data_IF_955426312819
#
_entry.id   IF_955426312819
#
_cell.length_a   1.000
_cell.length_b   1.000
_cell.length_c   1.000
_cell.angle_alpha   90.00
_cell.angle_beta   90.00
_cell.angle_gamma   90.00
#
_symmetry.space_group_name_H-M   'P 1'
#
loop_
_entity.id
_entity.type
_entity.pdbx_description
1 polymer ?
#
# COMPACT_ATOMS: atom_id res chain seq x y z
N UNK A 1 -10.71 -33.41 -19.52
CA UNK A 1 -11.98 -32.55 -19.78
C UNK A 1 -11.31 -30.78 -19.76
N UNK A 2 -11.50 -30.79 -21.18
CA UNK A 2 -10.42 -29.74 -22.00
C UNK A 2 -11.72 -28.52 -22.11
N UNK A 3 -11.85 -27.90 -20.93
CA UNK A 3 -13.28 -27.35 -20.65
C UNK A 3 -12.55 -25.57 -20.19
N UNK A 4 -12.20 -25.19 -21.18
CA UNK A 4 -11.97 -23.76 -21.00
C UNK A 4 -13.13 -23.00 -21.97
N UNK A 5 -14.16 -22.26 -21.07
CA UNK A 5 -15.32 -21.64 -21.40
C UNK A 5 -14.68 -20.34 -21.06
N UNK A 6 -14.09 -19.83 -21.95
CA UNK A 6 -13.89 -18.36 -22.39
C UNK A 6 -14.92 -17.22 -22.95
N UNK A 7 -16.33 -17.48 -21.62
CA UNK A 7 -16.79 -16.49 -21.56
C UNK A 7 -17.19 -16.13 -20.24
N UNK A 8 -16.88 -14.85 -19.37
CA UNK A 8 -17.34 -14.14 -18.44
C UNK A 8 -15.79 -14.04 -17.70
N UNK A 9 -14.50 -13.93 -18.07
CA UNK A 9 -13.45 -13.63 -16.85
C UNK A 9 -13.82 -12.48 -16.73
N UNK A 10 -14.17 -11.54 -17.37
CA UNK A 10 -14.07 -9.47 -17.42
C UNK A 10 -15.10 -9.57 -16.23
N UNK A 11 -16.18 -10.26 -15.85
CA UNK A 11 -17.15 -10.35 -14.56
C UNK A 11 -17.00 -11.12 -13.32
N UNK A 12 -16.39 -11.97 -13.48
CA UNK A 12 -16.30 -12.70 -12.24
C UNK A 12 -14.86 -12.34 -11.32
N UNK A 13 -13.52 -12.01 -12.15
CA UNK A 13 -12.44 -11.47 -11.17
C UNK A 13 -12.33 -10.68 -10.55
N UNK A 14 -13.49 -9.47 -10.44
CA UNK A 14 -13.59 -8.07 -10.05
C UNK A 14 -14.48 -8.47 -8.66
N UNK A 15 -14.66 -9.93 -8.96
CA UNK A 15 -15.41 -10.78 -7.10
C UNK A 15 -14.32 -11.06 -6.35
N UNK A 16 -14.02 -11.96 -6.53
CA UNK A 16 -12.24 -12.39 -5.70
C UNK A 16 -11.34 -12.25 -5.51
N UNK A 17 -11.13 -10.86 -5.94
CA UNK A 17 -10.07 -10.09 -5.26
C UNK A 17 -10.87 -8.70 -4.50
N UNK A 18 -11.92 -8.64 -3.83
CA UNK A 18 -12.16 -7.70 -2.70
C UNK A 18 -12.69 -8.88 -1.79
N UNK A 19 -11.53 -9.19 -1.07
CA UNK A 19 -12.08 -9.57 0.35
C UNK A 19 -11.03 -8.20 0.97
N UNK A 20 -12.04 -7.34 1.52
CA UNK A 20 -11.61 -6.10 1.83
C UNK A 20 -11.25 -6.73 3.31
N UNK A 21 -9.84 -6.68 3.66
CA UNK A 21 -9.10 -6.67 5.09
C UNK A 21 -9.42 -5.19 5.50
N UNK A 22 -10.61 -4.88 5.77
CA UNK A 22 -11.23 -3.76 6.22
C UNK A 22 -12.73 -3.73 6.67
N UNK A 23 -13.01 -5.28 7.54
CA UNK A 23 -14.28 -5.47 8.25
C UNK A 23 -14.15 -5.53 9.67
N UNK A 24 -13.46 -4.73 10.20
CA UNK A 24 -13.78 -4.38 11.75
C UNK A 24 -13.22 -2.69 11.87
N UNK A 25 -13.82 -1.53 11.34
CA UNK A 25 -13.40 -0.36 11.59
C UNK A 25 -14.89 0.31 11.42
N UNK A 26 -16.11 -0.62 11.38
CA UNK A 26 -17.17 0.55 11.63
C UNK A 26 -17.61 0.29 13.29
N UNK A 27 -17.40 -0.40 14.14
CA UNK A 27 -18.02 -0.08 15.07
C UNK A 27 -17.16 0.48 16.18
N UNK A 28 -16.23 1.25 15.77
CA UNK A 28 -15.36 2.07 17.06
C UNK A 28 -15.58 3.34 16.50
N UNK A 29 -16.17 3.95 15.90
CA UNK A 29 -16.46 5.17 15.20
C UNK A 29 -17.95 5.95 16.05
N UNK A 30 -18.55 5.00 16.40
CA UNK A 30 -19.76 5.48 16.88
C UNK A 30 -20.08 5.41 18.79
N UNK A 31 -19.15 4.81 19.58
CA UNK A 31 -18.35 4.72 20.76
C UNK A 31 -18.05 6.14 21.41
N UNK A 32 -16.98 6.54 20.38
CA UNK A 32 -16.68 7.67 21.09
C UNK A 32 -17.20 9.28 20.91
N UNK A 33 -18.17 9.29 19.72
CA UNK A 33 -18.99 9.89 19.69
C UNK A 33 -20.29 9.95 20.65
N UNK A 34 -21.13 8.85 21.12
CA UNK A 34 -21.56 8.65 22.11
C UNK A 34 -21.13 9.22 23.61
N UNK A 35 -19.74 8.87 23.67
CA UNK A 35 -18.95 9.44 25.18
C UNK A 35 -19.19 11.17 25.24
N UNK A 36 -18.48 11.47 23.61
CA UNK A 36 -18.74 13.22 23.93
C UNK A 36 -19.98 13.65 24.07
N UNK A 37 -21.03 13.17 23.57
CA UNK A 37 -22.57 13.67 23.90
C UNK A 37 -22.73 13.20 25.07
N UNK A 38 -22.22 12.53 26.00
CA UNK A 38 -23.21 11.94 27.10
C UNK A 38 -22.19 13.12 28.41
N UNK A 39 -21.18 13.71 27.94
CA UNK A 39 -20.35 14.44 29.04
C UNK A 39 -21.09 15.82 28.85
N UNK A 40 -21.88 16.41 27.76
CA UNK A 40 -22.74 17.55 27.83
C UNK A 40 -24.17 17.47 28.65
N UNK A 41 -24.65 16.63 28.18
CA UNK A 41 -26.38 16.08 29.56
C UNK A 41 -26.26 15.51 30.61
N UNK A 42 -24.55 15.95 31.53
CA UNK A 42 -24.59 15.73 33.00
C UNK A 42 -24.48 16.64 33.50
N UNK A 43 -24.59 17.99 32.96
CA UNK A 43 -24.73 19.42 33.29
C UNK A 43 -23.27 19.64 34.32
N UNK A 44 -22.26 19.99 32.82
CA UNK A 44 -21.34 20.67 33.36
C UNK A 44 -20.63 21.39 32.46
N UNK A 45 -21.62 21.91 31.66
CA UNK A 45 -22.15 22.79 30.63
C UNK A 45 -22.32 24.00 31.61
N UNK A 46 -21.99 24.58 32.95
CA UNK A 46 -22.28 25.99 33.32
C UNK A 46 -21.71 27.11 32.94
N UNK A 47 -22.55 27.93 32.26
CA UNK A 47 -22.14 29.36 32.06
C UNK A 47 -21.80 30.03 33.89
N UNK A 48 -21.33 29.79 34.12
CA UNK A 48 -20.71 30.56 35.59
C UNK A 48 -20.16 31.89 35.05
N UNK A 49 -20.98 32.58 34.93
CA UNK A 49 -21.02 34.30 35.08
C UNK A 49 -21.07 34.41 36.52
N UNK A 50 -19.76 34.21 36.83
CA UNK A 50 -19.33 35.18 38.31
C UNK A 50 -18.10 35.27 38.99
N UNK A 51 -17.44 36.26 39.25
CA UNK A 51 -16.26 36.63 39.88
C UNK A 51 -15.19 36.86 39.12
N UNK A 52 -15.11 38.21 38.50
CA UNK A 52 -14.13 38.95 38.07
C UNK A 52 -13.27 39.39 39.76
N UNK A 53 -12.33 39.27 39.76
CA UNK A 53 -11.56 39.12 40.78
C UNK A 53 -10.47 38.18 41.45
N UNK A 54 -9.92 37.47 40.05
CA UNK A 54 -8.76 36.40 40.58
C UNK A 54 -7.32 37.34 40.30
N UNK A 55 -6.24 36.48 41.39
CA UNK A 55 -5.13 37.76 41.18
C UNK A 55 -4.87 37.73 39.76
N UNK A 56 -3.81 38.54 39.75
CA UNK A 56 -3.09 39.34 38.54
C UNK A 56 -3.36 37.83 37.79
N UNK A 57 -2.88 37.12 36.34
CA UNK A 57 -2.63 36.32 36.46
C UNK A 57 -0.68 36.54 35.88
N UNK A 58 0.06 36.16 36.26
CA UNK A 58 0.79 36.46 36.60
C UNK A 58 2.08 35.76 35.28
N UNK A 59 2.51 36.26 34.51
CA UNK A 59 3.71 36.55 33.33
C UNK A 59 3.07 35.98 32.12
N UNK A 60 4.03 36.68 30.72
CA UNK A 60 3.37 35.62 29.64
C UNK A 60 3.72 34.69 29.50
N UNK A 61 3.15 33.84 29.06
CA UNK A 61 3.70 32.27 28.87
C UNK A 61 5.49 32.56 28.29
N UNK A 62 6.59 32.40 28.73
CA UNK A 62 7.69 32.46 28.62
C UNK A 62 8.31 31.20 27.44
N UNK A 63 7.46 30.38 27.65
CA UNK A 63 7.18 28.99 26.41
C UNK A 63 6.78 29.09 25.51
N UNK A 64 6.13 30.17 25.08
CA UNK A 64 5.77 31.05 23.75
C UNK A 64 6.55 31.79 23.63
N UNK A 65 8.07 31.96 23.07
CA UNK A 65 8.73 32.51 22.54
C UNK A 65 8.67 33.15 20.90
N UNK A 66 9.58 33.99 20.03
CA UNK A 66 9.99 34.11 19.22
C UNK A 66 10.65 32.89 19.08
N UNK A 67 11.71 32.28 19.36
CA UNK A 67 12.38 30.98 19.28
C UNK A 67 11.26 29.74 18.97
N UNK A 68 10.00 29.31 20.14
CA UNK A 68 9.17 28.60 20.07
C UNK A 68 8.37 28.55 18.48
N UNK A 69 7.81 29.79 18.13
CA UNK A 69 7.57 30.45 16.60
C UNK A 69 7.95 29.28 15.42
N UNK A 70 9.27 29.83 15.74
CA UNK A 70 10.64 29.22 14.77
C UNK A 70 10.54 27.90 14.66
N UNK A 71 10.60 26.99 16.32
CA UNK A 71 10.20 25.75 15.73
C UNK A 71 9.23 25.24 15.45
N UNK A 72 8.11 25.93 15.90
CA UNK A 72 6.75 25.30 15.96
C UNK A 72 7.12 25.35 14.08
N UNK A 73 7.40 26.24 13.30
CA UNK A 73 7.20 26.70 11.61
C UNK A 73 8.13 25.34 11.38
N UNK A 74 9.74 25.10 11.78
CA UNK A 74 10.39 24.16 11.45
C UNK A 74 9.86 22.90 11.41
N UNK A 75 8.72 22.76 12.56
CA UNK A 75 8.49 21.42 12.84
C UNK A 75 7.29 20.99 11.79
N UNK A 76 6.30 22.08 11.18
CA UNK A 76 5.56 21.91 10.25
C UNK A 76 5.99 21.73 9.01
N UNK A 77 6.85 22.11 8.87
CA UNK A 77 8.00 22.26 7.83
C UNK A 77 8.61 20.57 7.23
N UNK A 78 8.73 20.15 8.75
CA UNK A 78 9.44 18.74 8.57
C UNK A 78 8.63 17.53 8.59
N UNK A 79 7.10 17.89 9.36
CA UNK A 79 5.47 16.92 9.10
C UNK A 79 5.47 17.12 7.89
N UNK A 80 5.42 18.11 7.16
CA UNK A 80 4.46 18.56 5.39
C UNK A 80 5.76 17.71 4.49
N UNK A 81 6.81 17.75 5.22
CA UNK A 81 8.26 17.33 3.81
C UNK A 81 7.91 15.86 3.97
N UNK A 82 7.78 15.50 5.01
CA UNK A 82 7.66 13.97 5.31
C UNK A 82 6.46 13.22 4.76
N UNK A 83 5.42 13.80 4.79
CA UNK A 83 3.82 13.20 4.36
C UNK A 83 3.94 13.07 3.05
N UNK A 84 4.21 14.76 2.37
CA UNK A 84 5.03 14.43 0.59
C UNK A 84 5.42 13.46 -0.08
N UNK A 85 6.63 12.80 0.96
CA UNK A 85 7.63 12.00 0.64
C UNK A 85 6.97 10.75 0.92
N UNK A 86 6.35 10.63 2.14
CA UNK A 86 5.81 9.09 2.36
C UNK A 86 4.13 9.03 1.14
N UNK A 87 3.92 9.76 1.02
CA UNK A 87 2.92 9.73 -0.17
C UNK A 87 3.39 9.78 -1.70
N UNK A 88 4.69 9.90 -1.94
CA UNK A 88 5.50 9.72 -3.13
C UNK A 88 6.33 8.28 -2.97
N UNK A 89 6.49 8.26 -2.15
CA UNK A 89 6.52 6.26 -2.29
C UNK A 89 6.28 5.38 -2.37
N UNK A 90 4.26 5.65 -1.56
CA UNK A 90 3.23 4.77 -2.31
C UNK A 90 2.38 5.32 -3.78
N UNK A 91 2.73 6.30 -4.30
CA UNK A 91 2.05 6.39 -5.28
C UNK A 91 3.16 5.52 -6.78
N UNK A 92 4.57 6.01 -5.86
CA UNK A 92 5.33 5.58 -6.75
C UNK A 92 5.60 3.76 -7.07
N UNK A 93 5.57 3.08 -5.83
CA UNK A 93 5.18 1.49 -5.29
C UNK A 93 3.53 0.72 -5.99
N UNK A 94 2.79 1.53 -6.08
CA UNK A 94 1.18 1.49 -6.74
C UNK A 94 1.93 1.83 -8.50
N UNK A 95 2.39 2.43 -8.59
CA UNK A 95 2.70 2.71 -9.94
C UNK A 95 2.93 1.72 -10.64
N UNK A 96 4.20 1.08 -10.18
CA UNK A 96 4.98 0.11 -10.30
C UNK A 96 4.45 -1.57 -10.09
N UNK A 97 3.36 -1.29 -9.48
CA UNK A 97 2.44 -2.53 -8.63
C UNK A 97 1.20 -2.78 -10.19
N UNK A 98 0.68 -1.81 -10.88
CA UNK A 98 0.17 -1.57 -11.79
C UNK A 98 0.96 -2.58 -13.34
N UNK A 99 1.64 -1.40 -13.60
CA UNK A 99 2.56 -2.29 -14.45
C UNK A 99 3.45 -3.90 -14.11
N UNK A 100 3.44 -4.60 -13.23
CA UNK A 100 3.55 -5.88 -12.86
C UNK A 100 2.33 -6.30 -13.13
N UNK A 101 1.41 -6.12 -12.67
CA UNK A 101 -0.01 -6.54 -13.07
C UNK A 101 -0.23 -6.88 -14.61
N UNK A 102 0.04 -6.01 -15.58
CA UNK A 102 -0.34 -6.30 -16.94
C UNK A 102 0.59 -7.29 -17.41
N UNK A 103 2.25 -7.33 -16.81
CA UNK A 103 2.99 -8.30 -17.18
C UNK A 103 2.45 -9.43 -16.60
N UNK A 104 1.97 -10.32 -15.62
CA UNK A 104 1.19 -11.15 -15.01
C UNK A 104 0.16 -11.45 -16.18
N UNK A 105 -0.62 -10.45 -16.44
CA UNK A 105 -1.84 -11.10 -17.60
C UNK A 105 -1.44 -11.36 -18.95
N UNK A 106 0.15 -10.87 -19.43
CA UNK A 106 0.80 -11.10 -20.83
C UNK A 106 1.31 -12.44 -20.58
N UNK A 107 2.07 -12.46 -19.32
CA UNK A 107 2.48 -13.72 -19.19
C UNK A 107 1.09 -15.52 -19.46
N UNK A 108 0.43 -14.66 -18.53
CA UNK A 108 -0.63 -15.99 -18.47
C UNK A 108 -1.48 -16.36 -19.55
N UNK A 109 -1.49 -15.24 -20.53
CA UNK A 109 -2.12 -15.37 -21.93
C UNK A 109 -1.59 -16.09 -23.16
N UNK A 110 -0.05 -16.34 -22.63
CA UNK A 110 1.04 -16.51 -23.57
C UNK A 110 0.69 -18.25 -23.02
N UNK A 111 0.60 -18.88 -21.57
CA UNK A 111 0.66 -19.77 -21.21
C UNK A 111 -0.92 -20.09 -21.25
N UNK A 112 -1.98 -19.98 -21.45
CA UNK A 112 -2.74 -20.51 -21.74
C UNK A 112 -2.94 -20.72 -23.43
N UNK A 113 -2.46 -19.80 -24.54
CA UNK A 113 -2.15 -20.01 -25.82
C UNK A 113 -1.73 -21.86 -26.09
N UNK A 114 -0.95 -22.01 -25.13
CA UNK A 114 0.12 -23.77 -24.91
C UNK A 114 -0.74 -24.34 -24.43
N UNK A 115 -1.58 -24.14 -23.54
CA UNK A 115 -2.72 -25.07 -22.88
C UNK A 115 -3.72 -25.16 -24.16
N UNK A 116 -3.93 -24.13 -24.54
CA UNK A 116 -4.84 -24.50 -26.04
C UNK A 116 -4.89 -25.22 -27.12
N UNK A 117 -3.62 -25.27 -27.19
CA UNK A 117 -3.04 -26.19 -28.39
C UNK A 117 -2.76 -27.40 -28.24
N UNK A 118 -2.45 -27.86 -26.76
CA UNK A 118 -2.18 -29.01 -26.29
C UNK A 118 -3.26 -29.94 -25.94
N UNK A 119 -4.70 -28.65 -25.67
CA UNK A 119 -6.15 -29.52 -25.36
C UNK A 119 -6.78 -29.83 -27.04
N UNK A 120 -6.50 -28.76 -27.92
CA UNK A 120 -6.74 -29.12 -29.42
C UNK A 120 -6.33 -30.27 -30.05
N UNK A 121 -4.84 -30.44 -29.76
CA UNK A 121 -4.53 -31.70 -30.68
C UNK A 121 -5.27 -33.10 -29.63
N UNK A 122 -5.30 -33.07 -28.21
CA UNK A 122 -6.46 -33.89 -27.70
C UNK A 122 -7.96 -34.63 -28.49
N UNK A 123 -8.11 -33.20 -28.42
CA UNK A 123 -9.73 -33.37 -28.73
C UNK A 123 -9.96 -33.11 -30.58
N UNK A 124 -9.03 -32.92 -31.40
CA UNK A 124 -8.64 -33.75 -32.38
C UNK A 124 -8.46 -35.51 -32.30
N UNK A 125 -7.61 -35.94 -31.60
CA UNK A 125 -7.73 -37.40 -31.77
C UNK A 125 -8.82 -38.13 -31.15
N UNK A 126 -10.14 -37.24 -30.43
CA UNK A 126 -11.01 -37.45 -29.71
C UNK A 126 -12.30 -37.63 -30.58
N UNK A 127 -12.12 -36.92 -32.03
CA UNK A 127 -12.83 -37.07 -32.66
C UNK A 127 -12.72 -38.51 -33.88
N UNK A 128 -12.06 -38.96 -33.46
CA UNK A 128 -11.86 -40.78 -34.70
C UNK A 128 -12.53 -41.45 -33.86
N UNK A 129 -13.68 -42.27 -34.53
CA UNK A 129 -14.61 -43.07 -34.61
C UNK A 129 -13.63 -44.73 -34.59
N UNK A 130 -12.88 -44.58 -34.84
CA UNK A 130 -11.55 -45.81 -35.13
C UNK A 130 -10.95 -45.73 -34.23
N UNK A 131 -10.72 -46.77 -32.85
CA UNK A 131 -9.90 -46.94 -31.86
C UNK A 131 -8.09 -47.23 -32.31
N UNK A 132 -8.27 -47.46 -33.70
CA UNK A 132 -6.73 -47.73 -34.39
C UNK A 132 -6.16 -46.71 -34.78
N UNK A 133 -7.31 -45.80 -35.47
CA UNK A 133 -7.00 -43.89 -35.87
C UNK A 133 -6.54 -43.54 -34.30
N UNK A 134 -7.18 -43.28 -33.23
CA UNK A 134 -7.30 -42.81 -32.25
C UNK A 134 -5.95 -42.51 -31.35
N UNK A 135 -5.83 -44.28 -31.36
CA UNK A 135 -4.48 -44.35 -31.02
C UNK A 135 -3.11 -43.92 -31.62
N UNK A 136 -3.01 -44.04 -33.25
CA UNK A 136 -2.75 -43.42 -34.53
C UNK A 136 -2.13 -41.96 -34.25
N UNK A 137 -2.94 -41.12 -33.58
CA UNK A 137 -3.39 -39.71 -33.70
C UNK A 137 -2.93 -39.54 -32.66
N UNK A 138 -3.35 -39.89 -31.16
CA UNK A 138 -2.12 -39.99 -29.80
C UNK A 138 -0.95 -39.96 -30.25
N UNK A 139 -0.25 -41.12 -30.83
CA UNK A 139 1.19 -41.17 -31.67
C UNK A 139 1.88 -39.94 -31.96
N UNK A 140 0.87 -39.82 -33.26
CA UNK A 140 1.52 -38.56 -34.16
C UNK A 140 1.83 -37.19 -33.34
N UNK A 141 1.04 -37.04 -32.50
CA UNK A 141 0.70 -36.04 -31.86
C UNK A 141 1.50 -35.92 -30.13
N UNK A 142 1.73 -37.22 -30.06
CA UNK A 142 2.45 -37.55 -28.33
C UNK A 142 3.61 -36.52 -28.23
N UNK A 143 4.97 -36.70 -29.10
CA UNK A 143 6.37 -35.81 -28.88
C UNK A 143 5.44 -34.40 -28.75
N UNK A 144 4.55 -33.86 -29.85
CA UNK A 144 4.23 -32.25 -29.93
C UNK A 144 3.46 -31.76 -28.50
N UNK A 145 2.77 -32.62 -28.12
CA UNK A 145 1.95 -32.36 -26.72
C UNK A 145 3.00 -32.41 -25.55
N UNK A 146 3.96 -33.59 -25.59
CA UNK A 146 5.41 -33.29 -24.76
C UNK A 146 6.33 -32.70 -24.11
N UNK A 147 6.44 -31.77 -25.68
CA UNK A 147 7.43 -30.38 -26.27
C UNK A 147 6.28 -28.96 -25.28
N UNK A 148 5.13 -29.02 -25.83
CA UNK A 148 3.79 -27.84 -25.31
C UNK A 148 4.43 -28.12 -23.95
N UNK A 149 3.48 -29.32 -23.37
CA UNK A 149 3.91 -29.07 -22.03
C UNK A 149 5.00 -28.50 -20.92
N UNK A 150 6.25 -29.42 -21.60
CA UNK A 150 7.18 -28.98 -21.33
C UNK A 150 7.87 -27.39 -21.10
N UNK A 151 7.26 -26.78 -22.24
CA UNK A 151 7.34 -25.61 -22.47
C UNK A 151 6.75 -24.41 -21.72
N UNK A 152 5.26 -25.23 -21.71
CA UNK A 152 4.37 -24.43 -20.70
C UNK A 152 5.37 -24.61 -18.79
N UNK A 153 5.06 -25.66 -18.82
CA UNK A 153 5.98 -25.74 -17.43
C UNK A 153 6.94 -24.61 -17.27
N UNK A 154 8.13 -24.66 -17.93
CA UNK A 154 9.24 -23.77 -18.04
C UNK A 154 8.52 -22.32 -18.09
N UNK A 155 7.92 -21.92 -19.19
CA UNK A 155 7.20 -20.66 -19.54
C UNK A 155 6.74 -20.00 -17.90
N UNK A 156 5.70 -20.78 -17.71
CA UNK A 156 4.83 -21.06 -15.93
C UNK A 156 6.32 -20.66 -14.83
N UNK A 157 7.08 -21.23 -14.64
CA UNK A 157 8.15 -21.23 -13.63
C UNK A 157 8.85 -20.22 -13.87
N UNK A 158 9.10 -19.89 -15.25
CA UNK A 158 10.07 -18.72 -15.03
C UNK A 158 9.36 -17.43 -15.11
N UNK A 159 8.19 -17.33 -15.21
CA UNK A 159 7.01 -15.99 -15.25
C UNK A 159 7.25 -16.07 -13.63
N UNK A 160 6.50 -16.81 -13.33
CA UNK A 160 6.04 -17.00 -11.53
C UNK A 160 7.61 -16.28 -10.55
N UNK A 161 8.62 -17.00 -11.08
CA UNK A 161 10.14 -16.70 -10.34
C UNK A 161 10.11 -15.37 -10.60
N UNK A 162 10.41 -14.70 -11.96
CA UNK A 162 10.66 -13.39 -12.34
C UNK A 162 9.67 -12.57 -11.59
N UNK A 163 8.58 -12.60 -11.53
CA UNK A 163 7.17 -11.88 -11.23
C UNK A 163 6.98 -11.95 -9.77
N UNK A 164 7.46 -13.04 -9.21
CA UNK A 164 7.74 -12.86 -7.50
C UNK A 164 8.76 -11.99 -6.89
N UNK A 165 9.95 -11.77 -7.34
CA UNK A 165 11.33 -11.07 -7.57
C UNK A 165 10.86 -9.47 -7.56
N UNK A 166 10.77 -9.60 -9.42
CA UNK A 166 10.16 -8.34 -9.33
C UNK A 166 8.71 -7.87 -7.89
N UNK A 167 7.36 -8.10 -7.27
CA UNK A 167 6.84 -7.94 -6.58
C UNK A 167 7.62 -7.50 -5.15
N UNK A 168 8.59 -8.38 -4.61
CA UNK A 168 9.51 -8.57 -3.86
C UNK A 168 10.37 -7.20 -4.04
N UNK A 169 10.62 -6.82 -4.89
CA UNK A 169 11.77 -5.91 -4.72
C UNK A 169 10.92 -4.73 -5.07
N UNK A 170 9.81 -4.26 -5.18
CA UNK A 170 8.67 -3.32 -5.11
C UNK A 170 8.24 -3.18 -3.69
N UNK A 171 7.96 -4.12 -2.92
CA UNK A 171 7.54 -3.87 -1.42
C UNK A 171 9.17 -3.44 -0.72
N UNK A 172 10.34 -4.39 -0.89
CA UNK A 172 11.25 -3.80 -0.81
C UNK A 172 12.03 -2.15 -1.07
N UNK A 173 11.38 -1.57 -2.37
CA UNK A 173 11.80 -0.25 -2.26
C UNK A 173 11.07 0.78 -1.39
N UNK A 174 9.50 0.28 -1.33
CA UNK A 174 8.60 1.22 -0.89
C UNK A 174 9.16 1.46 0.84
N UNK A 175 9.33 -0.42 1.53
CA UNK A 175 10.03 0.03 2.66
C UNK A 175 10.92 0.81 2.89
N UNK A 176 12.07 0.66 1.96
CA UNK A 176 13.52 1.74 2.30
C UNK A 176 13.06 2.92 1.96
N UNK A 177 12.16 3.61 0.63
CA UNK A 177 11.41 4.95 0.58
C UNK A 177 10.88 5.49 1.84
N UNK A 178 10.69 4.66 2.46
CA UNK A 178 9.57 5.12 3.79
C UNK A 178 10.92 5.48 4.80
N UNK A 179 11.24 4.46 5.04
CA UNK A 179 12.57 4.44 6.17
C UNK A 179 13.31 5.67 6.30
N UNK A 180 13.55 6.19 4.59
CA UNK A 180 14.61 7.65 4.40
C UNK A 180 13.56 8.49 5.06
N UNK A 181 12.56 8.68 3.92
CA UNK A 181 11.69 9.65 4.41
C UNK A 181 11.35 9.55 6.42
N UNK A 182 11.02 8.61 7.05
CA UNK A 182 11.38 8.71 8.39
C UNK A 182 12.71 9.40 9.04
N UNK A 183 13.81 8.79 8.17
CA UNK A 183 15.09 9.56 8.85
C UNK A 183 15.33 10.54 9.00
N UNK A 184 15.02 11.42 8.19
CA UNK A 184 15.05 13.09 7.27
C UNK A 184 14.19 13.23 7.98
N UNK A 185 12.83 13.24 8.23
CA UNK A 185 12.19 13.68 9.54
C UNK A 185 12.62 13.93 10.48
N UNK A 186 13.11 12.56 11.74
CA UNK A 186 13.51 12.70 12.76
C UNK A 186 14.81 13.50 12.89
N UNK A 187 15.80 13.41 11.51
CA UNK A 187 16.46 14.48 11.55
C UNK A 187 16.81 15.86 12.08
N UNK A 188 15.39 16.20 10.51
CA UNK A 188 14.84 17.65 10.64
C UNK A 188 14.18 18.26 12.19
N UNK A 189 13.65 17.06 12.74
CA UNK A 189 12.98 17.47 14.13
C UNK A 189 14.48 17.91 14.91
N UNK A 190 15.04 16.73 15.31
CA UNK A 190 16.46 17.33 16.60
C UNK A 190 16.86 18.30 16.06
N UNK A 191 17.50 18.80 14.61
CA UNK A 191 17.86 20.00 13.66
C UNK A 191 16.65 21.24 14.37
N UNK A 192 15.96 21.69 14.40
CA UNK A 192 14.74 22.44 14.98
C UNK A 192 14.94 22.46 16.72
N UNK A 193 14.89 21.19 17.16
CA UNK A 193 15.01 21.06 18.58
C UNK A 193 16.69 21.82 18.84
N UNK A 194 17.48 21.44 17.99
CA UNK A 194 18.90 22.35 18.73
C UNK A 194 18.77 23.75 18.35
N UNK A 195 18.32 24.37 17.41
CA UNK A 195 17.79 25.63 17.11
C UNK A 195 17.48 26.35 18.06
N UNK A 196 16.11 25.49 18.77
CA UNK A 196 15.47 26.40 19.79
C UNK A 196 16.16 26.51 20.92
N UNK A 197 17.09 25.51 21.32
CA UNK A 197 17.68 25.38 22.46
C UNK A 197 19.05 26.79 21.99
N UNK A 198 19.66 26.66 21.23
CA UNK A 198 20.31 27.42 20.86
C UNK A 198 19.64 29.43 20.75
N UNK A 199 18.71 29.27 20.01
CA UNK A 199 17.90 30.99 19.88
C UNK A 199 17.87 30.84 21.61
N UNK A 200 17.22 30.33 22.32
CA UNK A 200 16.78 30.46 23.65
C UNK A 200 18.19 30.98 24.80
N UNK A 201 19.11 30.46 24.35
CA UNK A 201 20.68 30.77 24.65
C UNK A 201 20.85 32.14 24.77
N UNK A 202 20.66 32.50 23.04
CA UNK A 202 20.95 34.09 22.90
C UNK A 202 20.64 35.18 23.15
N UNK A 203 18.64 34.57 23.72
CA UNK A 203 18.68 35.65 23.99
C UNK A 203 18.49 35.79 25.08
N UNK A 204 18.26 34.99 26.28
CA UNK A 204 18.84 35.45 27.44
C UNK A 204 20.40 35.89 27.91
N UNK A 205 21.51 35.98 27.07
CA UNK A 205 22.86 36.53 26.63
C UNK A 205 22.79 37.44 26.38
N UNK A 206 21.85 38.14 25.52
CA UNK A 206 21.56 39.57 25.58
C UNK A 206 20.80 40.47 26.37
N UNK A 207 19.56 39.51 27.13
CA UNK A 207 19.26 39.98 28.40
C UNK A 207 20.35 40.21 29.80
N UNK A 208 21.04 39.61 29.94
CA UNK A 208 22.05 39.61 30.60
C UNK A 208 22.75 40.79 30.81
N UNK A 209 23.10 41.55 29.52
CA UNK A 209 24.11 42.62 29.23
C UNK A 209 23.19 44.12 29.33
#
# INVERSE_FOLDING_TARGET
MCAVLVENQLAGETRRRRLPLFGEQRLHVLLPLALLLGICMRGACDTSEYLAVGPPIPWPDSTIDECHNEYMQAFANASNTYVLEYERCELTANETQIDLTIDVQLEREQIELGHGELCGNLELCKQRDDDLEYLECLKDHGKENLDLITTINYNATSAHTRLRQDFDAVQQTLMLCTLDAQVAYIGSMRLANEELQECRRDVAAMEAR
#
